data_IF_007304792576
#
_entry.id   IF_007304792576
#
_cell.length_a   1.000
_cell.length_b   1.000
_cell.length_c   1.000
_cell.angle_alpha   90.00
_cell.angle_beta   90.00
_cell.angle_gamma   90.00
#
_symmetry.space_group_name_H-M   'P 1'
#
loop_
_entity.id
_entity.type
_entity.pdbx_description
1 polymer ?
#
# COMPACT_ATOMS: atom_id res chain seq x y z
N UNK A 1 -12.99 -24.94 40.01
CA UNK A 1 -11.79 -24.09 39.93
C UNK A 1 -11.26 -22.88 39.53
N UNK A 2 -12.35 -22.17 38.65
CA UNK A 2 -12.49 -20.19 38.59
C UNK A 2 -12.93 -19.36 40.39
N UNK A 3 -13.69 -20.09 40.56
CA UNK A 3 -14.81 -19.90 41.09
C UNK A 3 -14.10 -19.17 42.84
N UNK A 4 -12.76 -19.86 42.89
CA UNK A 4 -12.27 -19.37 44.00
C UNK A 4 -11.20 -18.36 44.25
N UNK A 5 -11.21 -17.37 42.99
CA UNK A 5 -9.98 -16.28 43.14
C UNK A 5 -10.80 -15.44 43.56
N UNK A 6 -10.18 -14.45 44.15
CA UNK A 6 -10.23 -13.16 44.72
C UNK A 6 -11.05 -12.33 43.73
N UNK A 7 -11.77 -11.61 43.81
CA UNK A 7 -12.65 -10.69 42.62
C UNK A 7 -11.64 -10.15 41.72
N UNK A 8 -11.54 -10.17 40.49
CA UNK A 8 -10.54 -9.86 39.29
C UNK A 8 -10.43 -7.76 39.70
N UNK A 9 -9.51 -7.65 40.05
CA UNK A 9 -9.04 -6.20 39.78
C UNK A 9 -9.88 -5.40 38.49
N UNK A 10 -10.72 -4.44 38.60
CA UNK A 10 -11.28 -4.09 37.30
C UNK A 10 -10.32 -3.19 36.64
N UNK A 11 -9.04 -3.38 36.77
CA UNK A 11 -7.87 -2.93 35.63
C UNK A 11 -7.36 -4.15 35.40
N UNK A 12 -7.62 -5.40 35.29
CA UNK A 12 -7.43 -6.23 34.62
C UNK A 12 -8.69 -7.24 33.68
N UNK A 13 -9.69 -6.75 34.10
CA UNK A 13 -10.87 -7.16 33.49
C UNK A 13 -10.29 -7.75 31.88
N UNK A 14 -10.20 -6.57 31.27
CA UNK A 14 -10.17 -6.59 29.68
C UNK A 14 -9.42 -7.67 29.28
N UNK A 15 -8.03 -7.62 29.90
CA UNK A 15 -7.44 -8.57 29.76
C UNK A 15 -7.81 -9.99 29.98
N UNK A 16 -8.58 -10.48 31.27
CA UNK A 16 -9.17 -11.64 31.82
C UNK A 16 -9.97 -11.83 30.39
N UNK A 17 -10.79 -11.13 29.88
CA UNK A 17 -11.87 -11.49 28.77
C UNK A 17 -11.16 -11.89 27.77
N UNK A 18 -10.21 -11.49 27.38
CA UNK A 18 -9.46 -11.50 26.30
C UNK A 18 -8.61 -13.15 26.34
N UNK A 19 -8.12 -13.00 27.68
CA UNK A 19 -7.33 -14.58 27.74
C UNK A 19 -8.50 -15.37 27.83
N UNK A 20 -10.09 -15.54 28.52
CA UNK A 20 -11.01 -16.39 28.80
C UNK A 20 -11.61 -16.39 27.29
N UNK A 21 -11.49 -15.51 26.30
CA UNK A 21 -12.41 -15.63 24.96
C UNK A 21 -11.04 -16.92 24.26
N UNK A 22 -9.55 -16.67 24.61
CA UNK A 22 -8.69 -17.34 23.79
C UNK A 22 -9.04 -18.64 24.06
N UNK A 23 -8.93 -19.15 25.21
CA UNK A 23 -9.53 -20.85 25.92
C UNK A 23 -10.50 -21.02 25.31
N UNK A 24 -11.51 -20.28 25.21
CA UNK A 24 -12.83 -20.85 24.98
C UNK A 24 -13.76 -20.85 23.60
N UNK A 25 -12.92 -20.01 22.66
CA UNK A 25 -12.95 -20.00 21.18
C UNK A 25 -12.91 -21.33 20.40
N UNK A 26 -13.92 -21.78 19.77
CA UNK A 26 -13.82 -23.14 19.08
C UNK A 26 -13.19 -22.25 17.33
N UNK A 27 -12.90 -23.38 16.63
CA UNK A 27 -11.63 -23.11 15.30
C UNK A 27 -13.22 -21.89 14.41
N UNK A 28 -14.59 -22.41 14.20
CA UNK A 28 -15.47 -22.04 13.37
C UNK A 28 -16.69 -20.50 14.33
N UNK A 29 -16.21 -20.16 15.18
CA UNK A 29 -16.26 -19.01 15.72
C UNK A 29 -16.06 -18.44 14.92
N UNK A 30 -16.98 -16.83 15.05
CA UNK A 30 -16.78 -15.72 14.70
C UNK A 30 -15.91 -14.29 15.29
N UNK A 31 -15.25 -13.59 14.97
CA UNK A 31 -14.91 -12.56 15.61
C UNK A 31 -13.16 -13.03 16.56
N UNK A 32 -13.13 -14.26 16.83
CA UNK A 32 -11.88 -14.81 17.56
C UNK A 32 -10.53 -13.91 17.56
N UNK A 33 -9.83 -14.24 18.71
CA UNK A 33 -8.63 -13.58 19.18
C UNK A 33 -7.69 -14.32 18.15
N UNK A 34 -6.74 -13.58 17.25
CA UNK A 34 -5.85 -14.05 16.91
C UNK A 34 -4.54 -13.98 17.57
N UNK A 35 -4.51 -12.88 18.53
CA UNK A 35 -3.48 -12.30 19.10
C UNK A 35 -3.89 -11.42 20.89
N UNK A 36 -2.98 -12.40 21.67
CA UNK A 36 -3.39 -11.41 23.15
C UNK A 36 -2.87 -10.30 22.89
N UNK A 37 -1.81 -9.65 22.29
CA UNK A 37 -1.23 -8.41 22.61
C UNK A 37 -2.46 -7.22 21.70
N UNK A 38 -3.10 -8.08 20.54
CA UNK A 38 -3.30 -7.17 19.75
C UNK A 38 -4.56 -7.70 19.44
N UNK A 39 -5.75 -7.89 20.19
CA UNK A 39 -7.22 -8.94 20.34
C UNK A 39 -7.47 -8.30 18.98
N UNK A 40 -7.60 -7.23 18.28
CA UNK A 40 -8.52 -6.00 17.15
C UNK A 40 -7.94 -6.88 15.78
N UNK A 41 -6.81 -7.50 16.05
CA UNK A 41 -5.68 -8.61 14.66
C UNK A 41 -6.98 -9.34 13.95
N UNK A 42 -6.93 -8.59 12.98
CA UNK A 42 -7.63 -9.88 12.15
C UNK A 42 -7.07 -10.72 11.23
N UNK A 43 -7.60 -12.00 11.15
CA UNK A 43 -7.26 -12.65 9.83
C UNK A 43 -7.78 -12.88 8.72
N UNK A 44 -6.66 -12.74 7.56
CA UNK A 44 -7.66 -12.67 5.96
C UNK A 44 -7.13 -13.67 5.38
N UNK A 45 -8.13 -14.32 5.13
CA UNK A 45 -7.75 -15.48 4.05
C UNK A 45 -7.61 -15.17 2.41
N UNK A 46 -6.85 -15.12 2.22
CA UNK A 46 -5.74 -14.94 0.88
C UNK A 46 -6.15 -16.00 -0.35
N UNK A 47 -6.23 -17.32 0.34
CA UNK A 47 -6.91 -18.25 -0.85
C UNK A 47 -5.76 -18.35 -1.69
N UNK A 48 -4.47 -18.68 -1.49
CA UNK A 48 -3.07 -19.32 -1.88
C UNK A 48 -2.41 -20.30 -0.93
N UNK A 49 -2.29 -21.28 -1.88
CA UNK A 49 -1.87 -23.02 -1.52
C UNK A 49 -0.77 -22.86 0.14
N UNK A 50 0.46 -21.81 -0.51
CA UNK A 50 1.50 -21.61 0.83
C UNK A 50 1.23 -20.50 1.33
N UNK A 51 0.14 -20.10 1.46
CA UNK A 51 0.03 -18.73 2.62
C UNK A 51 -1.56 -18.64 2.59
N UNK A 52 -2.30 -19.46 3.16
CA UNK A 52 -3.58 -19.41 3.56
C UNK A 52 -4.33 -18.25 4.18
N UNK A 53 -3.18 -17.66 4.81
CA UNK A 53 -3.72 -16.82 5.93
C UNK A 53 -3.09 -15.42 6.38
N UNK A 54 -3.16 -14.35 6.25
CA UNK A 54 -2.35 -12.89 6.81
C UNK A 54 -3.46 -12.60 7.94
N UNK A 55 -2.53 -12.38 8.76
CA UNK A 55 -3.00 -11.58 10.00
C UNK A 55 -2.40 -10.30 10.07
N UNK A 56 -3.38 -9.37 10.75
CA UNK A 56 -3.21 -7.98 10.67
C UNK A 56 -4.20 -6.84 10.06
N UNK A 57 -3.67 -5.41 9.59
CA UNK A 57 -4.38 -4.81 8.85
C UNK A 57 -4.24 -4.82 7.74
N UNK A 58 -5.67 -4.41 6.83
CA UNK A 58 -4.85 -3.87 5.40
C UNK A 58 -4.55 -2.28 5.11
N UNK A 59 -3.27 -2.33 4.13
CA UNK A 59 -3.12 -1.47 3.91
C UNK A 59 -3.17 -0.70 2.16
N UNK A 60 -3.86 0.51 1.93
CA UNK A 60 -3.76 0.97 0.67
C UNK A 60 -3.31 1.88 -0.06
N UNK A 61 -2.73 1.56 -0.69
CA UNK A 61 -1.28 2.46 -1.34
C UNK A 61 -1.91 3.48 -3.09
N UNK A 62 -1.65 4.63 -3.11
CA UNK A 62 -1.93 5.02 -4.61
C UNK A 62 -0.56 5.27 -4.93
N UNK A 63 0.26 5.29 -6.33
CA UNK A 63 0.78 5.65 -6.80
C UNK A 63 1.09 6.29 -8.25
N UNK A 64 1.77 7.12 -8.60
CA UNK A 64 1.87 7.61 -10.22
C UNK A 64 2.20 7.06 -10.73
N UNK A 65 1.83 6.50 -11.95
CA UNK A 65 2.19 6.16 -13.16
C UNK A 65 3.90 6.20 -13.75
N UNK A 66 3.79 7.67 -13.91
CA UNK A 66 5.28 8.14 -14.66
C UNK A 66 6.04 7.93 -13.50
N UNK A 67 6.03 8.92 -12.66
CA UNK A 67 7.73 9.06 -11.23
C UNK A 67 7.43 7.96 -10.71
N UNK A 68 6.50 7.10 -10.49
CA UNK A 68 6.55 5.82 -9.45
C UNK A 68 6.15 6.72 -7.85
N UNK A 69 5.50 7.80 -7.33
CA UNK A 69 5.95 8.07 -5.71
C UNK A 69 4.19 7.65 -5.89
N UNK A 70 4.33 7.64 -4.26
CA UNK A 70 3.49 7.35 -3.54
C UNK A 70 2.71 8.36 -3.13
N UNK A 71 1.35 8.73 -3.85
CA UNK A 71 0.35 10.10 -3.27
C UNK A 71 -0.16 9.84 -2.59
N UNK A 72 -0.61 8.67 -1.75
CA UNK A 72 -1.74 8.02 -1.12
C UNK A 72 -1.16 6.88 -0.36
N UNK A 73 -1.81 7.07 1.34
CA UNK A 73 -1.12 5.70 1.84
C UNK A 73 -1.91 5.99 3.18
N UNK A 74 -3.31 4.21 3.24
CA UNK A 74 -3.59 4.57 4.70
C UNK A 74 -3.81 3.34 4.78
N UNK A 75 -3.85 2.78 5.97
CA UNK A 75 -3.96 1.98 6.81
C UNK A 75 -6.07 1.70 7.10
N UNK A 76 -6.53 0.64 6.83
CA UNK A 76 -7.88 0.48 6.77
C UNK A 76 -8.33 -0.26 7.95
N UNK A 77 -8.99 0.40 8.64
CA UNK A 77 -9.36 0.05 9.85
C UNK A 77 -10.76 -1.68 9.86
N UNK A 78 -10.65 -2.36 10.41
CA UNK A 78 -11.04 -4.24 9.66
C UNK A 78 -11.33 -4.53 8.38
N UNK A 79 -11.50 -5.19 7.94
CA UNK A 79 -11.78 -6.25 6.75
C UNK A 79 -12.66 -5.38 5.58
N UNK A 80 -12.55 -4.05 5.42
CA UNK A 80 -13.37 -3.37 4.72
C UNK A 80 -12.98 -4.02 3.31
N UNK A 81 -14.44 -4.21 2.69
CA UNK A 81 -14.31 -4.84 0.82
C UNK A 81 -13.89 -3.36 0.18
N UNK A 82 -12.64 -3.97 -0.18
CA UNK A 82 -11.30 -2.58 -1.17
C UNK A 82 -12.42 -1.82 -2.32
N UNK A 83 -13.71 -2.08 -2.91
CA UNK A 83 -14.24 -0.81 -3.35
C UNK A 83 -15.17 0.19 -2.22
N UNK A 84 -15.06 0.07 -1.31
CA UNK A 84 -15.44 1.30 -0.46
C UNK A 84 -14.27 1.96 0.25
N UNK A 85 -12.90 1.37 0.20
CA UNK A 85 -12.01 1.90 0.00
C UNK A 85 -11.58 3.15 -0.96
N UNK A 86 -11.46 2.41 -1.87
CA UNK A 86 -11.22 3.20 -3.22
C UNK A 86 -10.88 4.77 -3.11
N UNK A 87 -12.88 5.13 -2.57
CA UNK A 87 -13.16 6.33 -2.30
C UNK A 87 -12.41 7.35 -1.42
N UNK A 88 -12.04 6.39 -0.32
CA UNK A 88 -11.29 7.55 0.26
C UNK A 88 -10.13 7.37 0.41
N UNK A 89 -9.96 6.52 -0.31
CA UNK A 89 -8.38 7.00 -1.26
C UNK A 89 -8.19 7.41 -2.00
N UNK A 90 -8.94 7.64 -2.65
CA UNK A 90 -8.80 9.10 -3.81
C UNK A 90 -8.98 9.80 -3.54
N UNK A 91 -10.25 10.42 -2.33
CA UNK A 91 -10.04 11.69 -1.60
C UNK A 91 -8.73 11.74 -1.16
N UNK A 92 -8.41 10.93 -0.61
CA UNK A 92 -6.89 11.48 0.31
C UNK A 92 -5.79 12.34 -1.05
N UNK A 93 -6.05 11.17 -2.19
CA UNK A 93 -4.73 11.29 -3.08
C UNK A 93 -5.41 13.07 -3.63
N UNK A 94 -6.64 13.41 -3.87
CA UNK A 94 -6.79 14.84 -4.45
C UNK A 94 -6.33 15.82 -3.76
N UNK A 95 -6.42 15.39 -2.44
CA UNK A 95 -6.20 16.50 -1.52
C UNK A 95 -4.60 16.93 -1.37
N UNK A 96 -3.84 16.03 -1.34
CA UNK A 96 -2.25 16.03 -1.62
C UNK A 96 -1.70 16.16 -3.02
N UNK A 97 -2.60 16.11 -3.78
CA UNK A 97 -2.49 16.73 -5.38
C UNK A 97 -3.15 17.57 -5.75
N UNK A 98 -3.96 18.48 -5.23
CA UNK A 98 -4.82 19.32 -5.94
C UNK A 98 -5.60 19.31 -6.71
N UNK A 99 -6.71 17.73 -6.49
CA UNK A 99 -7.44 17.85 -7.48
C UNK A 99 -6.95 17.56 -8.99
N UNK A 100 -5.32 16.74 -9.10
CA UNK A 100 -4.98 16.49 -10.27
C UNK A 100 -5.65 15.38 -10.83
N UNK A 101 -5.98 14.54 -10.39
CA UNK A 101 -6.11 13.37 -10.74
C UNK A 101 -7.53 12.94 -11.71
N UNK A 102 -7.01 12.42 -12.78
CA UNK A 102 -7.87 11.78 -13.73
C UNK A 102 -8.48 10.48 -13.70
N UNK A 103 -7.50 9.75 -13.57
CA UNK A 103 -7.49 8.21 -14.17
C UNK A 103 -6.63 7.71 -13.01
N UNK A 104 -7.74 6.43 -12.46
CA UNK A 104 -7.32 5.37 -11.30
C UNK A 104 -7.42 4.26 -12.22
N UNK A 105 -6.28 3.59 -12.08
CA UNK A 105 -5.80 1.67 -12.38
C UNK A 105 -5.90 1.68 -11.31
N UNK A 106 -7.40 0.48 -11.22
CA UNK A 106 -7.73 -0.76 -9.75
C UNK A 106 -7.49 -1.69 -10.57
N UNK A 107 -7.65 -2.84 -9.53
CA UNK A 107 -7.85 -4.54 -9.67
C UNK A 107 -9.11 -4.69 -9.95
N UNK A 108 -9.06 -5.65 -10.93
CA UNK A 108 -10.75 -6.29 -10.53
C UNK A 108 -11.87 -6.78 -9.51
N UNK A 109 -10.54 -6.56 -8.29
CA UNK A 109 -11.12 -6.71 -6.81
C UNK A 109 -12.16 -4.97 -6.79
N UNK A 110 -11.94 -4.23 -7.35
CA UNK A 110 -12.51 -3.16 -7.08
C UNK A 110 -13.86 -2.63 -7.42
N UNK A 111 -14.85 -2.80 -7.37
CA UNK A 111 -16.05 -3.02 -8.18
C UNK A 111 -16.83 -1.99 -7.04
N UNK A 112 -16.48 -0.63 -8.12
CA UNK A 112 -17.24 0.78 -7.40
C UNK A 112 -18.62 0.25 -8.44
N UNK A 113 -19.76 0.25 -7.63
CA UNK A 113 -20.98 0.83 -7.60
C UNK A 113 -21.36 2.51 -8.18
N UNK A 114 -21.43 2.62 -9.02
CA UNK A 114 -21.87 4.38 -9.82
C UNK A 114 -21.10 5.17 -9.82
N UNK A 115 -19.58 4.74 -9.77
CA UNK A 115 -18.41 5.71 -10.28
C UNK A 115 -17.44 6.30 -8.92
N UNK A 116 -16.71 6.92 -9.47
CA UNK A 116 -16.56 8.08 -8.41
C UNK A 116 -16.14 9.40 -9.05
N UNK A 117 -17.05 10.41 -8.53
CA UNK A 117 -16.93 11.87 -9.74
C UNK A 117 -15.45 12.22 -10.19
N UNK A 118 -15.88 12.64 -10.95
CA UNK A 118 -14.28 13.20 -11.80
C UNK A 118 -13.12 12.45 -12.37
N UNK A 119 -13.33 11.22 -11.76
CA UNK A 119 -12.07 10.21 -11.70
C UNK A 119 -12.72 9.41 -12.52
N UNK A 120 -12.03 8.83 -14.00
CA UNK A 120 -12.38 7.66 -14.81
C UNK A 120 -11.02 6.25 -14.45
N UNK A 121 -12.23 5.68 -13.67
CA UNK A 121 -11.55 4.34 -12.75
C UNK A 121 -11.53 2.95 -14.07
N UNK A 122 -9.98 2.91 -14.28
CA UNK A 122 -9.96 1.77 -15.25
C UNK A 122 -9.50 0.14 -14.56
N UNK A 123 -10.29 -0.81 -15.07
CA UNK A 123 -10.25 -1.80 -14.60
C UNK A 123 -9.92 -3.11 -15.56
N UNK A 124 -9.15 -3.93 -15.20
CA UNK A 124 -8.34 -5.06 -16.26
C UNK A 124 -9.97 -6.08 -16.81
N UNK A 125 -11.29 -5.48 -16.60
CA UNK A 125 -12.56 -5.81 -17.04
C UNK A 125 -12.52 -5.78 -18.83
N UNK A 126 -12.64 -7.09 -19.74
CA UNK A 126 -13.39 -6.43 -21.12
C UNK A 126 -14.74 -5.50 -21.18
N UNK A 127 -14.66 -4.99 -21.51
CA UNK A 127 -15.79 -4.33 -22.28
C UNK A 127 -16.46 -4.92 -23.17
N UNK A 128 -18.26 -5.34 -23.41
CA UNK A 128 -18.69 -5.88 -24.83
C UNK A 128 -18.89 -4.58 -25.93
N UNK A 129 -18.02 -5.04 -27.20
CA UNK A 129 -17.97 -3.83 -28.32
C UNK A 129 -16.91 -2.96 -28.26
N UNK A 130 -16.26 -3.46 -27.58
CA UNK A 130 -14.51 -2.72 -27.34
C UNK A 130 -13.83 -2.59 -28.40
N UNK A 131 -13.53 -1.41 -29.53
CA UNK A 131 -12.82 -1.88 -30.52
C UNK A 131 -11.31 -2.19 -30.14
N UNK A 132 -10.93 -2.81 -31.03
CA UNK A 132 -9.07 -3.18 -31.20
C UNK A 132 -8.32 -2.47 -30.25
N UNK A 133 -8.72 -1.41 -30.41
CA UNK A 133 -7.63 0.54 -30.41
C UNK A 133 -7.37 0.25 -28.64
N UNK A 134 -9.22 0.74 -28.41
CA UNK A 134 -9.62 0.55 -27.02
C UNK A 134 -9.08 -0.21 -26.42
N UNK A 135 -8.65 -1.68 -26.60
CA UNK A 135 -8.72 -2.62 -25.45
C UNK A 135 -6.81 -2.78 -25.79
N UNK A 136 -6.40 -2.10 -26.65
CA UNK A 136 -4.85 -2.77 -26.94
C UNK A 136 -4.37 -1.32 -25.41
N UNK A 137 -5.16 -0.49 -25.51
CA UNK A 137 -4.66 0.92 -24.47
C UNK A 137 -4.51 0.54 -23.20
N UNK A 138 -5.93 -0.19 -22.97
CA UNK A 138 -6.95 -0.75 -21.96
C UNK A 138 -6.04 -1.40 -21.18
N UNK A 139 -5.47 -2.92 -21.93
CA UNK A 139 -4.22 -3.74 -21.63
C UNK A 139 -2.98 -3.24 -21.31
N UNK A 140 -2.66 -2.28 -22.06
CA UNK A 140 -1.10 -1.64 -21.63
C UNK A 140 -1.48 -0.48 -20.32
N UNK A 141 -2.35 -0.26 -20.13
CA UNK A 141 -2.81 0.73 -18.80
C UNK A 141 -2.53 -0.26 -18.01
N UNK A 142 -3.45 -1.53 -18.02
CA UNK A 142 -3.53 -3.06 -16.94
C UNK A 142 -2.25 -3.41 -16.65
N UNK A 143 -1.39 -3.42 -17.70
CA UNK A 143 -0.12 -3.50 -17.79
C UNK A 143 1.06 -2.80 -16.44
N UNK A 144 0.50 -1.52 -16.52
CA UNK A 144 1.08 -0.77 -15.73
C UNK A 144 0.96 -0.75 -14.08
N UNK A 145 -0.14 -1.49 -13.91
CA UNK A 145 -0.25 -1.96 -12.23
C UNK A 145 0.06 -2.97 -11.96
N UNK A 146 1.04 -3.62 -12.69
CA UNK A 146 2.34 -4.55 -12.26
C UNK A 146 3.53 -4.11 -11.14
N UNK A 147 3.72 -2.71 -11.81
CA UNK A 147 4.59 -1.64 -10.81
C UNK A 147 4.38 -1.46 -9.26
N UNK A 148 2.77 -2.05 -9.09
CA UNK A 148 2.18 -1.75 -7.90
C UNK A 148 2.61 -2.84 -7.13
N UNK A 149 2.93 -4.14 -7.50
CA UNK A 149 3.30 -5.73 -6.87
C UNK A 149 5.02 -5.32 -6.29
N UNK A 150 5.65 -4.98 -7.37
CA UNK A 150 7.04 -4.40 -6.98
C UNK A 150 7.07 -3.78 -5.98
N UNK A 151 6.24 -2.06 -5.87
CA UNK A 151 6.04 -1.27 -4.84
C UNK A 151 5.98 -1.65 -3.65
N UNK A 152 4.65 -2.75 -3.33
CA UNK A 152 4.17 -3.40 -1.92
C UNK A 152 5.10 -4.63 -1.60
N UNK A 153 6.04 -4.88 -2.48
CA UNK A 153 7.46 -5.87 -2.11
C UNK A 153 8.49 -5.23 -1.43
N UNK A 154 8.82 -4.05 -2.21
CA UNK A 154 9.66 -2.83 -1.41
C UNK A 154 9.01 -2.48 0.37
N UNK A 155 7.93 -1.89 -0.09
CA UNK A 155 7.78 -1.17 1.44
C UNK A 155 7.60 -2.98 2.41
N UNK A 156 7.10 -3.90 2.32
CA UNK A 156 7.15 -5.08 2.78
C UNK A 156 8.68 -5.34 3.29
N UNK A 157 9.22 -5.67 2.42
CA UNK A 157 10.70 -5.42 2.47
C UNK A 157 11.83 -4.58 3.11
N UNK A 158 12.48 -3.78 2.22
CA UNK A 158 12.90 -2.68 2.42
C UNK A 158 13.00 -2.21 3.44
N UNK A 159 11.34 -1.62 3.73
CA UNK A 159 10.81 -0.58 4.55
C UNK A 159 9.86 -1.06 5.91
N UNK A 160 10.16 -2.07 6.32
CA UNK A 160 9.62 -2.72 6.96
C UNK A 160 8.17 -3.23 7.61
N UNK A 161 7.40 -2.77 6.20
CA UNK A 161 6.16 -2.89 6.50
C UNK A 161 5.42 -4.61 6.81
N UNK A 162 6.46 -5.59 6.35
CA UNK A 162 5.88 -6.74 6.52
C UNK A 162 5.59 -7.29 8.15
N UNK A 163 6.01 -6.52 8.94
CA UNK A 163 5.70 -6.37 10.59
C UNK A 163 5.64 -5.33 11.49
N UNK A 164 4.49 -4.70 11.85
CA UNK A 164 4.51 -3.76 12.53
C UNK A 164 4.83 -3.98 14.13
N UNK A 165 5.84 -2.75 14.46
CA UNK A 165 6.30 -2.43 15.89
C UNK A 165 5.42 -1.45 17.18
N UNK A 166 4.63 -0.95 16.10
CA UNK A 166 3.80 -0.17 17.01
C UNK A 166 2.46 -0.65 17.38
N UNK A 167 2.02 -0.61 18.46
CA UNK A 167 0.42 -1.31 18.85
C UNK A 167 -0.39 -0.84 18.54
N UNK A 168 -1.64 -0.86 17.82
CA UNK A 168 -2.93 -0.68 17.87
C UNK A 168 -3.10 -0.23 16.45
N UNK A 169 -4.17 0.24 15.89
CA UNK A 169 -4.55 1.05 14.68
C UNK A 169 -3.79 2.44 14.71
N UNK A 170 -3.62 3.30 15.31
CA UNK A 170 -2.79 4.19 15.33
C UNK A 170 -1.14 4.11 14.73
N UNK A 171 -0.91 2.34 15.71
CA UNK A 171 0.45 2.56 15.25
C UNK A 171 0.51 1.48 13.66
N UNK A 172 -0.87 1.42 13.19
CA UNK A 172 -0.63 0.97 11.70
C UNK A 172 -0.59 1.47 10.87
N UNK A 173 -1.40 2.81 11.56
CA UNK A 173 -1.08 4.25 10.29
C UNK A 173 -0.30 4.68 10.32
N UNK A 174 0.22 5.02 11.55
CA UNK A 174 1.85 5.29 11.46
C UNK A 174 2.79 4.89 10.58
N UNK A 175 2.91 3.47 10.95
CA UNK A 175 3.57 2.48 9.94
C UNK A 175 3.50 2.36 8.50
N UNK A 176 2.00 2.77 7.93
CA UNK A 176 1.80 2.65 6.46
C UNK A 176 2.49 4.08 5.97
N UNK A 177 2.17 5.10 7.08
CA UNK A 177 2.53 6.47 6.20
C UNK A 177 4.21 6.09 5.98
N UNK A 178 5.24 5.98 7.62
CA UNK A 178 6.47 6.04 7.36
C UNK A 178 7.28 5.07 6.57
N UNK A 179 6.58 3.97 5.92
CA UNK A 179 6.93 3.19 4.89
C UNK A 179 6.68 3.86 3.26
N UNK A 180 5.59 4.57 3.54
CA UNK A 180 5.24 5.66 2.31
C UNK A 180 6.32 6.33 1.85
N UNK A 181 6.48 7.26 3.12
CA UNK A 181 7.20 8.76 2.83
C UNK A 181 9.30 7.90 3.44
N UNK A 182 9.51 6.70 3.77
CA UNK A 182 10.54 6.23 3.50
C UNK A 182 11.28 5.77 1.69
N UNK A 183 9.99 5.27 1.96
CA UNK A 183 9.85 5.21 -0.10
C UNK A 183 9.74 6.11 -1.02
N UNK A 184 9.44 6.87 -0.70
CA UNK A 184 9.29 8.36 -1.78
C UNK A 184 10.59 9.71 -1.33
N UNK A 185 11.11 8.96 -0.15
CA UNK A 185 12.34 10.18 0.10
C UNK A 185 13.42 9.25 -0.82
N UNK A 186 13.82 7.86 -0.76
CA UNK A 186 14.81 6.82 -0.97
C UNK A 186 14.82 6.74 -2.53
N UNK A 187 13.10 6.98 -3.59
CA UNK A 187 13.19 7.17 -4.90
C UNK A 187 13.55 9.07 -5.29
N UNK A 188 13.11 9.78 -4.42
CA UNK A 188 14.23 11.33 -4.63
C UNK A 188 14.89 11.49 -4.29
N UNK A 189 15.45 10.82 -3.61
CA UNK A 189 17.13 10.90 -3.50
C UNK A 189 18.16 10.15 -4.89
N UNK A 190 16.98 9.08 -5.35
CA UNK A 190 17.76 8.15 -6.49
C UNK A 190 17.21 9.02 -7.77
N UNK A 191 16.39 10.30 -7.84
CA UNK A 191 16.29 10.84 -8.81
C UNK A 191 17.28 11.99 -8.81
N UNK A 192 17.38 13.22 -7.79
CA UNK A 192 18.52 13.68 -7.50
C UNK A 192 19.87 13.17 -8.04
N UNK A 193 20.64 12.24 -7.53
CA UNK A 193 21.51 11.69 -7.50
C UNK A 193 21.90 11.08 -9.17
N UNK A 194 20.67 10.92 -9.90
CA UNK A 194 20.85 10.78 -11.53
C UNK A 194 20.87 11.86 -11.98
N UNK A 195 20.05 13.44 -11.63
CA UNK A 195 20.26 14.58 -12.24
C UNK A 195 22.14 15.23 -11.96
N UNK A 196 22.45 14.96 -10.78
CA UNK A 196 23.80 15.67 -10.42
C UNK A 196 24.80 14.69 -11.49
N UNK A 197 24.48 13.31 -11.67
CA UNK A 197 25.58 12.90 -12.03
C UNK A 197 25.42 12.64 -14.18
N UNK A 198 24.41 12.93 -14.47
CA UNK A 198 24.06 13.54 -15.44
C UNK A 198 24.81 15.11 -15.63
N UNK A 199 24.56 16.00 -14.94
CA UNK A 199 25.29 16.94 -15.20
C UNK A 199 26.50 16.99 -14.84
N UNK A 200 27.45 16.36 -14.49
CA UNK A 200 28.50 16.08 -13.73
C UNK A 200 29.59 15.54 -15.14
N UNK A 201 28.52 14.44 -15.55
CA UNK A 201 28.81 14.13 -17.08
C UNK A 201 28.76 14.43 -18.43
N UNK A 202 27.87 15.47 -18.51
CA UNK A 202 27.43 16.97 -19.89
C UNK A 202 28.48 17.81 -19.32
N UNK A 203 28.76 18.00 -18.38
CA UNK A 203 30.14 19.41 -18.15
C UNK A 203 31.35 18.53 -18.48
N UNK A 204 32.25 17.51 -17.87
CA UNK A 204 32.94 16.51 -18.22
C UNK A 204 33.36 16.77 -19.78
N UNK A 205 32.07 16.18 -20.72
CA UNK A 205 31.70 16.01 -22.30
C UNK A 205 32.13 17.08 -22.45
N UNK A 206 31.57 18.41 -22.05
CA UNK A 206 31.87 19.35 -22.68
C UNK A 206 33.37 20.11 -22.70
N UNK A 207 33.82 19.83 -21.53
CA UNK A 207 35.34 20.60 -21.89
C UNK A 207 36.26 19.54 -22.48
N UNK A 208 35.80 18.16 -22.71
CA UNK A 208 36.69 17.47 -23.75
C UNK A 208 36.58 17.74 -24.95
N UNK A 209 35.40 18.00 -25.38
CA UNK A 209 34.75 18.52 -27.07
C UNK A 209 35.77 20.00 -26.98
N UNK A 210 35.68 21.27 -25.68
CA UNK A 210 36.34 22.50 -26.00
C UNK A 210 37.87 22.30 -26.18
N UNK A 211 38.21 21.02 -25.67
CA UNK A 211 39.88 21.30 -25.49
C UNK A 211 40.89 21.25 -26.54
N UNK A 212 41.10 22.32 -27.32
CA UNK A 212 41.57 22.28 -28.93
C UNK A 212 42.96 21.27 -28.54
N UNK A 213 42.87 20.24 -29.08
CA UNK A 213 44.26 19.39 -29.24
C UNK A 213 45.17 20.05 -30.42
N UNK A 214 46.12 20.38 -29.26
CA UNK A 214 47.10 21.11 -29.60
C UNK A 214 48.00 19.88 -30.45
N UNK A 215 47.94 19.70 -31.08
CA UNK A 215 49.17 18.94 -32.12
C UNK A 215 50.12 19.41 -32.46
N UNK A 216 50.99 19.61 -31.47
CA UNK A 216 52.47 20.70 -32.16
C UNK A 216 53.24 19.32 -32.82
N UNK A 217 53.69 19.88 -33.92
CA UNK A 217 54.17 19.59 -34.92
C UNK A 217 55.84 19.74 -34.87
#
# INVERSE_FOLDING_TARGET
MVDQLNPIPKSYMEEFDVLYRVLTQQRDDKNKVYSIHEPEVLCISKGKEHKQYEFGNKSSFAYTRGSGIIVGAMAIDGNAYDGHTLELQLEQVKELTGGKIKKAIVDKGYKVKGGIPGVDIVMPKMLKGESYYLKKKREERCRSRAGIEGLISHLKYDHRMIRNYLSGTAGDKINTLLAATAYNMKKWMRLKKEKILNFILRWILQRLILSPINIQR
#
